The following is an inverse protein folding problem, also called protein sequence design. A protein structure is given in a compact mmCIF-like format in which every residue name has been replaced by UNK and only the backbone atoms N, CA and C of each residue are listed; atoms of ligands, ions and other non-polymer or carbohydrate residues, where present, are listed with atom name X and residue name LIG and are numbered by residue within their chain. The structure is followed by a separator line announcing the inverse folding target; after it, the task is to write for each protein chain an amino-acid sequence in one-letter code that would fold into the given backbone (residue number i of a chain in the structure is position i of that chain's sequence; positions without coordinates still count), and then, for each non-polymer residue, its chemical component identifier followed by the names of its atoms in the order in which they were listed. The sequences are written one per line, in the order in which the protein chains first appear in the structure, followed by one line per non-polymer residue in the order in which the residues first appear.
data_IF_673872356380
#
_entry.id   IF_673872356380
#
_cell.length_a   1.000
_cell.length_b   1.000
_cell.length_c   1.000
_cell.angle_alpha   90.00
_cell.angle_beta   90.00
_cell.angle_gamma   90.00
#
_symmetry.space_group_name_H-M   'P 1'
#
loop_
_entity.id
_entity.type
_entity.pdbx_description
1 polymer ?
#
# COMPACT_ATOMS: atom_id res chain seq x y z
N UNK A 1 -34.98 -5.47 6.33
CA UNK A 1 -33.65 -6.65 6.55
C UNK A 1 -33.65 -6.94 4.39
N UNK A 2 -32.44 -5.72 4.08
CA UNK A 2 -32.78 -5.33 2.71
C UNK A 2 -31.17 -6.35 2.42
N UNK A 3 -31.95 -7.12 1.47
CA UNK A 3 -31.31 -7.70 0.98
C UNK A 3 -30.03 -6.85 -0.22
N UNK A 4 -29.46 -8.07 -0.10
CA UNK A 4 -27.75 -7.26 -1.35
C UNK A 4 -27.97 -7.71 -2.68
N UNK A 5 -29.25 -6.55 -3.35
CA UNK A 5 -29.23 -6.44 -4.73
C UNK A 5 -28.56 -6.02 -5.21
N UNK A 6 -27.05 -5.98 -5.92
CA UNK A 6 -26.60 -4.99 -5.98
C UNK A 6 -24.88 -5.74 -6.63
N UNK A 7 -25.18 -6.98 -7.00
CA UNK A 7 -23.78 -7.27 -7.89
C UNK A 7 -24.78 -7.31 -9.51
N UNK A 8 -24.59 -6.61 -10.34
CA UNK A 8 -25.01 -6.49 -11.98
C UNK A 8 -23.57 -7.30 -12.39
N UNK A 9 -23.69 -7.46 -13.35
CA UNK A 9 -22.27 -8.20 -14.01
C UNK A 9 -22.09 -7.13 -14.95
N UNK A 10 -20.52 -7.17 -14.56
CA UNK A 10 -19.60 -7.44 -15.73
C UNK A 10 -18.50 -7.49 -15.43
N UNK A 11 -17.49 -8.43 -16.03
CA UNK A 11 -16.43 -9.50 -15.46
C UNK A 11 -15.01 -8.38 -16.10
N UNK A 12 -14.15 -7.99 -15.25
CA UNK A 12 -12.73 -7.47 -15.66
C UNK A 12 -12.22 -7.71 -14.29
N UNK A 13 -11.67 -8.93 -14.03
CA UNK A 13 -10.02 -8.97 -14.15
C UNK A 13 -9.85 -8.48 -12.23
N UNK A 14 -9.82 -9.78 -11.57
CA UNK A 14 -8.67 -10.47 -10.69
C UNK A 14 -8.61 -9.35 -9.02
N UNK A 15 -9.55 -9.72 -8.25
CA UNK A 15 -9.55 -9.16 -6.63
C UNK A 15 -10.49 -9.84 -6.11
N UNK A 16 -10.35 -11.36 -6.07
CA UNK A 16 -11.77 -11.99 -5.63
C UNK A 16 -11.89 -11.50 -3.71
N UNK A 17 -13.05 -10.65 -3.43
CA UNK A 17 -13.61 -11.18 -2.17
C UNK A 17 -14.27 -12.71 -1.77
N UNK A 18 -13.02 -13.17 -1.18
CA UNK A 18 -13.05 -14.85 -0.59
C UNK A 18 -14.09 -14.42 0.52
N UNK A 19 -14.48 -15.93 0.66
CA UNK A 19 -15.94 -16.48 1.34
C UNK A 19 -15.49 -15.61 3.65
N UNK A 20 -14.22 -15.50 3.53
CA UNK A 20 -14.04 -15.29 5.51
C UNK A 20 -14.11 -13.89 5.20
N UNK A 21 -15.41 -13.63 5.77
CA UNK A 21 -16.16 -12.34 6.45
C UNK A 21 -15.13 -11.37 6.97
N UNK A 22 -15.26 -10.18 6.52
CA UNK A 22 -14.41 -9.31 7.27
C UNK A 22 -14.89 -8.61 8.62
N UNK A 23 -14.53 -9.14 9.33
CA UNK A 23 -14.59 -9.04 11.33
C UNK A 23 -13.36 -8.35 11.21
N UNK A 24 -13.55 -7.00 10.97
CA UNK A 24 -12.97 -6.10 11.12
C UNK A 24 -13.33 -4.27 10.57
N UNK A 25 -14.19 -3.38 11.39
CA UNK A 25 -14.67 -2.08 11.02
C UNK A 25 -14.05 -1.47 11.01
N UNK A 26 -12.67 -1.57 9.93
CA UNK A 26 -11.86 -0.18 9.94
C UNK A 26 -10.69 -0.09 8.50
N UNK A 27 -11.39 -0.73 7.34
CA UNK A 27 -10.71 -0.61 6.25
C UNK A 27 -11.59 -0.31 4.90
N UNK A 28 -13.06 1.15 5.48
CA UNK A 28 -13.57 1.49 4.27
C UNK A 28 -13.04 2.40 4.04
N UNK A 29 -12.02 3.41 4.59
CA UNK A 29 -11.87 4.53 4.50
C UNK A 29 -10.75 5.09 3.17
N UNK A 30 -10.48 3.87 2.51
CA UNK A 30 -9.01 3.95 1.61
C UNK A 30 -9.86 4.72 -0.13
N UNK A 31 -10.50 4.35 -0.33
CA UNK A 31 -10.89 4.72 -1.72
C UNK A 31 -11.23 6.36 -2.00
N UNK A 32 -11.41 7.54 -1.21
CA UNK A 32 -12.14 8.66 -1.43
C UNK A 32 -11.29 10.00 -1.56
N UNK A 33 -10.14 10.13 -1.27
CA UNK A 33 -9.21 11.22 -1.36
C UNK A 33 -7.31 11.16 -1.20
N UNK A 34 -6.55 10.18 -1.59
CA UNK A 34 -5.52 10.47 -1.65
C UNK A 34 -5.11 11.01 -2.92
N UNK A 35 -4.77 12.46 -2.53
CA UNK A 35 -4.07 13.09 -3.80
C UNK A 35 -2.11 12.73 -3.49
N UNK A 36 -1.68 13.18 -4.57
CA UNK A 36 -0.23 12.73 -4.43
C UNK A 36 0.40 14.09 -3.55
N UNK A 37 1.17 14.13 -2.75
CA UNK A 37 1.74 15.02 -2.55
C UNK A 37 2.47 15.87 -3.36
N UNK A 38 3.03 15.19 -4.32
CA UNK A 38 3.65 15.59 -5.87
C UNK A 38 4.56 14.64 -6.54
N UNK A 39 4.97 14.94 -7.74
CA UNK A 39 5.53 14.01 -8.87
C UNK A 39 6.88 13.11 -7.75
N UNK A 40 7.25 13.72 -7.30
CA UNK A 40 8.61 13.62 -6.53
C UNK A 40 7.84 12.20 -5.61
N UNK A 41 6.97 12.51 -4.79
CA UNK A 41 6.69 11.59 -4.02
C UNK A 41 6.10 10.21 -4.99
N UNK A 42 5.55 10.60 -5.97
CA UNK A 42 5.54 9.22 -6.68
C UNK A 42 6.66 8.67 -6.91
N UNK A 43 7.44 8.89 -7.82
CA UNK A 43 8.54 8.55 -8.10
C UNK A 43 9.47 7.88 -7.48
N UNK A 44 9.20 8.33 -5.62
CA UNK A 44 10.05 7.65 -4.63
C UNK A 44 8.83 6.69 -4.26
N UNK A 45 8.06 6.99 -4.19
CA UNK A 45 6.80 5.27 -3.69
C UNK A 45 7.08 4.49 -5.07
N UNK A 46 6.89 4.72 -6.33
CA UNK A 46 7.56 3.63 -7.26
C UNK A 46 8.60 3.06 -6.90
N UNK A 47 9.60 3.71 -6.78
CA UNK A 47 11.21 3.30 -6.13
C UNK A 47 10.96 2.00 -5.53
N UNK A 48 10.22 2.52 -4.06
CA UNK A 48 9.66 1.50 -3.39
C UNK A 48 9.23 0.10 -3.39
N UNK A 49 7.75 0.14 -4.36
CA UNK A 49 7.15 -1.01 -4.68
C UNK A 49 8.20 -1.54 -5.50
N UNK A 50 9.37 -1.27 -6.49
CA UNK A 50 9.95 -2.15 -7.35
C UNK A 50 11.16 -2.58 -6.50
N UNK A 51 11.39 -2.07 -5.44
CA UNK A 51 12.16 -2.64 -4.51
C UNK A 51 11.84 -4.10 -3.89
N UNK A 52 10.50 -4.08 -3.37
CA UNK A 52 9.58 -4.75 -3.03
C UNK A 52 9.04 -5.95 -3.92
N UNK A 53 8.92 -5.77 -5.10
CA UNK A 53 8.68 -6.74 -5.95
C UNK A 53 9.88 -7.52 -6.22
N UNK A 54 11.30 -6.52 -5.93
CA UNK A 54 12.38 -7.23 -6.54
C UNK A 54 12.87 -8.44 -5.63
N UNK A 55 12.05 -8.29 -4.19
CA UNK A 55 12.65 -9.29 -3.04
C UNK A 55 11.42 -9.98 -2.93
N UNK A 56 9.87 -10.11 -3.66
CA UNK A 56 9.10 -10.78 -3.55
C UNK A 56 8.21 -10.64 -1.99
N UNK A 57 8.45 -9.64 -1.52
CA UNK A 57 7.68 -8.97 -0.68
C UNK A 57 6.22 -8.40 -0.71
N UNK A 58 5.44 -9.06 0.39
CA UNK A 58 3.92 -8.11 0.22
C UNK A 58 4.27 -6.93 1.07
N UNK A 59 3.44 -5.76 0.72
CA UNK A 59 3.30 -4.90 1.66
C UNK A 59 3.72 -5.42 3.54
N UNK A 60 2.18 -6.07 3.74
CA UNK A 60 2.71 -6.38 5.25
C UNK A 60 4.19 -6.77 5.66
N UNK A 61 4.38 -7.96 5.30
CA UNK A 61 5.55 -7.73 5.29
C UNK A 61 6.74 -7.04 5.79
N UNK A 62 7.10 -6.00 4.59
CA UNK A 62 8.04 -4.87 4.39
C UNK A 62 8.09 -4.15 5.63
N UNK A 63 6.66 -3.66 5.94
CA UNK A 63 5.87 -3.14 6.83
C UNK A 63 6.61 -3.09 7.87
N UNK A 64 5.90 -4.89 8.70
CA UNK A 64 6.25 -5.50 9.79
C UNK A 64 7.86 -5.41 10.33
N UNK A 65 8.56 -5.61 8.90
CA UNK A 65 9.89 -5.88 9.03
C UNK A 65 10.73 -4.16 9.38
N UNK A 66 10.74 -3.21 8.44
CA UNK A 66 10.84 -1.90 8.78
C UNK A 66 10.57 -1.68 10.30
N UNK A 67 9.20 -1.98 10.96
CA UNK A 67 8.61 -1.46 11.62
C UNK A 67 7.64 -0.33 11.78
N UNK A 68 6.66 -0.11 10.84
CA UNK A 68 5.76 0.58 10.39
C UNK A 68 5.06 0.27 9.78
N UNK A 69 3.89 1.09 10.00
CA UNK A 69 2.52 0.85 10.10
C UNK A 69 2.32 0.03 8.39
N UNK A 70 1.38 -0.85 7.93
CA UNK A 70 1.09 -1.34 6.35
C UNK A 70 0.12 0.05 5.58
N UNK A 71 -0.81 0.59 6.26
CA UNK A 71 -1.25 1.80 5.27
C UNK A 71 -0.31 3.25 5.49
N UNK A 72 0.66 3.04 6.30
CA UNK A 72 1.80 4.21 6.46
C UNK A 72 2.35 3.81 5.15
N UNK A 73 3.43 2.79 4.75
CA UNK A 73 4.19 2.31 3.68
C UNK A 73 3.01 2.27 2.39
N UNK A 74 1.68 2.05 2.35
CA UNK A 74 0.83 1.98 1.29
C UNK A 74 0.61 3.50 0.74
N UNK A 75 0.61 4.79 1.95
CA UNK A 75 0.61 6.16 1.27
C UNK A 75 1.67 6.76 0.72
N UNK A 76 3.24 6.34 1.27
CA UNK A 76 4.25 6.46 0.66
C UNK A 76 4.44 5.44 -1.12
N UNK A 77 4.12 4.54 -1.21
CA UNK A 77 3.94 3.56 -2.25
C UNK A 77 3.07 4.76 -3.40
N UNK A 78 1.72 5.22 -2.73
CA UNK A 78 0.78 5.99 -3.53
C UNK A 78 1.63 7.18 -3.88
N UNK A 79 2.44 7.77 -3.38
CA UNK A 79 2.82 9.07 -3.50
C UNK A 79 2.14 10.12 -2.29
N UNK A 80 1.10 9.66 -1.66
CA UNK A 80 -0.12 10.58 -0.74
C UNK A 80 1.06 10.89 0.03
N UNK A 81 2.29 10.41 0.86
CA UNK A 81 3.13 11.19 1.14
C UNK A 81 4.86 10.57 0.71
N UNK A 82 5.15 12.14 0.48
CA UNK A 82 6.27 12.39 0.27
C UNK A 82 7.58 12.34 1.08
N UNK A 83 9.06 12.19 1.11
CA UNK A 83 10.18 12.66 1.87
C UNK A 83 10.75 13.72 1.26
N UNK A 84 11.70 14.28 1.96
CA UNK A 84 12.85 14.73 1.59
C UNK A 84 13.89 13.88 0.63
N UNK A 85 14.90 14.43 -0.32
CA UNK A 85 15.82 13.30 -0.46
C UNK A 85 16.70 12.89 0.45
N UNK A 86 16.90 13.40 1.54
CA UNK A 86 17.54 12.91 2.46
C UNK A 86 17.06 11.67 3.07
N UNK A 87 15.82 12.07 3.83
CA UNK A 87 15.05 10.81 4.31
C UNK A 87 14.74 9.83 3.64
N UNK A 88 14.75 9.89 2.16
CA UNK A 88 14.06 8.36 1.06
C UNK A 88 15.48 7.72 1.42
N UNK A 89 16.51 8.18 1.11
CA UNK A 89 17.93 7.50 1.33
C UNK A 89 18.07 6.86 2.45
N UNK A 90 17.89 7.63 3.69
CA UNK A 90 17.89 6.95 5.12
C UNK A 90 16.88 5.52 5.43
N UNK A 91 15.96 6.17 4.74
CA UNK A 91 14.57 5.03 4.77
C UNK A 91 15.28 3.84 4.04
N UNK A 92 15.18 3.81 2.38
CA UNK A 92 15.97 2.96 2.00
C UNK A 92 16.90 2.57 2.10
N UNK A 93 18.17 3.04 3.58
CA UNK A 93 19.18 2.30 4.44
C UNK A 93 18.64 1.25 4.74
N UNK A 94 17.72 1.56 5.78
CA UNK A 94 17.25 1.22 6.94
C UNK A 94 16.43 -0.29 6.27
N UNK A 95 15.46 -0.12 5.35
CA UNK A 95 14.71 -1.45 4.53
C UNK A 95 15.87 -2.51 3.93
N UNK A 96 16.86 -1.88 3.10
CA UNK A 96 18.06 -2.85 2.75
C UNK A 96 18.56 -3.37 4.05
N UNK A 97 18.82 -2.67 5.12
CA UNK A 97 19.58 -3.41 5.87
C UNK A 97 18.24 -4.49 6.81
N UNK A 98 17.30 -4.24 7.05
CA UNK A 98 16.44 -5.40 7.62
C UNK A 98 15.69 -6.30 6.66
N UNK A 99 16.22 -5.91 5.36
CA UNK A 99 15.95 -6.99 3.93
C UNK A 99 17.23 -7.72 3.86
N UNK A 100 18.61 -7.59 4.32
CA UNK A 100 19.30 -8.60 3.93
C UNK A 100 19.52 -10.11 4.77
#
# INVERSE_FOLDING_TARGET
MSDCTACGEEMTRSFGCGPVGCKMVELCYGCMFDSPAGEEAVKQGGRLQKFREKRDLSLRELAVKVGIVPLFLSKIERGVVGFTREEMDKFMGKIAEKVS
#
